data_IF_323919642327
#
_entry.id   IF_323919642327
#
_cell.length_a   1.000
_cell.length_b   1.000
_cell.length_c   1.000
_cell.angle_alpha   90.00
_cell.angle_beta   90.00
_cell.angle_gamma   90.00
#
_symmetry.space_group_name_H-M   'P 1'
#
loop_
_entity.id
_entity.type
_entity.pdbx_description
1 polymer ?
#
# COMPACT_ATOMS: atom_id res chain seq x y z
N UNK A 1 3.66 -0.99 10.36
CA UNK A 1 2.63 -0.76 10.83
C UNK A 1 1.76 -2.27 10.84
N UNK A 2 1.12 -1.84 12.10
CA UNK A 2 0.30 -3.17 12.53
C UNK A 2 -0.98 -2.43 12.86
N UNK A 3 -2.03 -3.37 12.73
CA UNK A 3 -3.75 -3.56 12.59
C UNK A 3 -4.29 -4.30 14.22
N UNK A 4 -4.76 -3.45 14.85
CA UNK A 4 -5.34 -3.96 16.47
C UNK A 4 -6.16 -4.18 16.14
N UNK A 5 -7.21 -4.77 17.26
CA UNK A 5 -8.80 -4.28 17.78
C UNK A 5 -8.53 -3.30 18.29
N UNK A 6 -9.97 -1.87 17.91
CA UNK A 6 -10.00 -0.96 18.88
C UNK A 6 -10.89 -0.15 18.85
N UNK A 7 -10.81 1.02 18.43
CA UNK A 7 -11.43 2.03 18.57
C UNK A 7 -11.63 2.93 17.63
N UNK A 8 -10.40 3.01 16.95
CA UNK A 8 -10.44 3.74 15.90
C UNK A 8 -8.66 5.00 15.71
N UNK A 9 -8.11 4.67 17.42
CA UNK A 9 -6.97 5.25 17.87
C UNK A 9 -5.68 4.85 16.48
N UNK A 10 -4.84 6.27 15.92
CA UNK A 10 -3.75 6.00 15.35
C UNK A 10 -2.93 6.35 16.26
N UNK A 11 -1.61 5.64 16.31
CA UNK A 11 -0.71 5.98 16.89
C UNK A 11 0.56 5.92 15.99
N UNK A 12 1.56 6.62 15.94
CA UNK A 12 2.57 6.81 15.53
C UNK A 12 4.05 6.65 16.37
N UNK A 13 5.33 6.18 16.50
CA UNK A 13 6.34 6.40 17.05
C UNK A 13 7.98 6.47 15.85
N UNK A 14 8.40 6.67 16.67
CA UNK A 14 9.73 6.65 15.99
C UNK A 14 10.34 8.18 15.92
N UNK A 15 10.18 8.97 16.66
CA UNK A 15 10.95 10.47 17.12
C UNK A 15 10.48 11.02 15.45
N UNK A 16 9.11 11.03 14.99
CA UNK A 16 8.51 12.17 14.21
C UNK A 16 8.61 13.61 14.47
N UNK A 17 8.67 14.35 13.57
CA UNK A 17 8.67 15.98 13.51
C UNK A 17 7.12 15.99 12.94
N UNK A 18 6.85 17.03 12.92
CA UNK A 18 4.89 17.06 12.63
C UNK A 18 4.95 17.28 11.50
N UNK A 19 5.45 17.65 10.57
CA UNK A 19 5.23 17.19 9.49
C UNK A 19 4.82 15.96 8.97
N UNK A 20 5.66 15.15 9.56
CA UNK A 20 5.55 13.79 8.99
C UNK A 20 4.48 12.78 9.89
N UNK A 21 3.94 13.56 10.62
CA UNK A 21 2.73 12.92 11.90
C UNK A 21 1.43 13.54 10.73
N UNK A 22 1.95 15.11 9.73
CA UNK A 22 0.70 15.51 9.19
C UNK A 22 0.88 14.93 7.79
N UNK A 23 1.34 13.97 7.63
CA UNK A 23 1.71 13.14 6.25
C UNK A 23 0.99 11.70 6.75
N UNK A 24 1.13 11.27 7.89
CA UNK A 24 0.31 10.09 8.05
C UNK A 24 -1.11 10.52 8.21
N UNK A 25 -1.95 11.44 8.39
CA UNK A 25 -3.30 12.00 8.50
C UNK A 25 -3.38 12.36 6.99
N UNK A 26 -2.45 12.57 6.23
CA UNK A 26 -2.89 12.24 4.64
C UNK A 26 -3.01 11.51 4.16
N UNK A 27 -2.14 10.33 4.60
CA UNK A 27 -1.92 8.98 3.96
C UNK A 27 -3.12 8.12 4.58
N UNK A 28 -3.77 8.45 6.25
CA UNK A 28 -4.99 7.49 6.31
C UNK A 28 -6.10 7.97 5.70
N UNK A 29 -6.22 9.76 5.35
CA UNK A 29 -7.35 10.30 4.70
C UNK A 29 -7.37 9.50 3.17
N UNK A 30 -6.34 9.49 2.55
CA UNK A 30 -6.03 8.56 1.17
C UNK A 30 -7.13 6.82 1.18
N UNK A 31 -6.42 6.56 2.10
CA UNK A 31 -6.73 5.59 2.38
C UNK A 31 -8.51 5.08 2.34
N UNK A 32 -8.50 5.63 3.34
CA UNK A 32 -9.95 5.71 3.93
C UNK A 32 -10.89 6.32 2.67
N UNK A 33 -10.69 7.34 1.82
CA UNK A 33 -11.41 7.78 0.37
C UNK A 33 -11.41 6.12 -0.35
N UNK A 34 -10.41 5.86 -0.48
CA UNK A 34 -9.97 4.60 -1.69
C UNK A 34 -10.75 3.27 -1.16
N UNK A 35 -11.00 2.84 0.36
CA UNK A 35 -11.53 1.84 1.02
C UNK A 35 -12.02 0.73 0.20
N UNK A 36 -13.33 0.93 -0.10
CA UNK A 36 -13.92 0.27 -0.95
C UNK A 36 -13.39 -0.06 -2.34
N UNK A 37 -12.76 0.86 -3.29
CA UNK A 37 -11.82 0.23 -4.12
C UNK A 37 -10.65 -0.38 -3.87
N UNK A 38 -9.91 -0.54 -2.67
CA UNK A 38 -9.17 -1.48 -1.92
C UNK A 38 -9.85 -2.72 -1.48
N UNK A 39 -11.02 -2.86 -1.35
CA UNK A 39 -11.31 -4.26 -0.81
C UNK A 39 -11.42 -4.01 0.84
N UNK A 40 -11.45 -2.52 1.17
CA UNK A 40 -11.32 -2.31 2.75
C UNK A 40 -12.63 -1.98 3.42
N UNK A 41 -13.37 -2.43 4.26
CA UNK A 41 -14.70 -1.88 4.79
C UNK A 41 -14.49 -0.72 5.29
N UNK A 42 -15.51 -0.25 5.10
CA UNK A 42 -15.99 1.57 5.19
C UNK A 42 -15.35 1.84 6.97
N UNK A 43 -15.98 0.98 7.68
CA UNK A 43 -15.76 0.81 8.74
C UNK A 43 -14.53 0.18 9.60
N UNK A 44 -13.56 0.46 8.84
CA UNK A 44 -12.08 -0.21 9.58
C UNK A 44 -11.58 0.68 9.92
N UNK A 45 -11.82 2.51 10.38
CA UNK A 45 -10.84 3.26 10.94
C UNK A 45 -11.91 2.76 12.42
N UNK A 46 -13.40 2.75 12.69
CA UNK A 46 -13.77 2.67 13.96
C UNK A 46 -13.52 1.36 14.71
N UNK A 47 -13.25 0.44 14.08
CA UNK A 47 -13.14 -0.76 14.75
C UNK A 47 -11.56 -1.72 14.94
N UNK A 48 -10.17 -0.65 14.28
CA UNK A 48 -9.34 -0.95 14.62
C UNK A 48 -8.35 0.34 14.62
N UNK A 49 -7.94 0.42 15.49
CA UNK A 49 -6.35 0.46 15.93
C UNK A 49 -5.44 0.48 15.18
N UNK A 50 -4.76 1.38 14.74
CA UNK A 50 -3.64 1.21 13.28
C UNK A 50 -2.21 1.70 14.63
N UNK A 51 -1.32 1.28 14.78
CA UNK A 51 0.52 1.39 15.29
C UNK A 51 1.08 1.60 14.05
N UNK A 52 1.78 2.91 13.58
CA UNK A 52 2.91 3.05 12.76
C UNK A 52 4.22 3.36 13.52
N UNK A 53 4.75 2.69 13.26
CA UNK A 53 6.64 2.76 13.79
C UNK A 53 7.52 3.10 12.83
N UNK A 54 8.65 4.26 12.79
CA UNK A 54 9.37 4.08 11.94
C UNK A 54 10.34 3.87 13.11
N UNK A 55 11.69 2.69 12.30
CA UNK A 55 12.51 2.35 12.95
C UNK A 55 13.66 3.48 13.12
N UNK A 56 14.96 2.84 13.82
CA UNK A 56 16.03 3.95 14.30
C UNK A 56 15.44 5.59 15.18
N UNK A 57 14.78 5.01 16.35
CA UNK A 57 14.24 6.06 16.88
C UNK A 57 15.47 6.64 17.37
N UNK A 58 16.52 6.63 17.65
CA UNK A 58 17.87 7.51 17.55
C UNK A 58 18.05 8.66 17.08
N UNK A 59 17.46 8.66 15.37
CA UNK A 59 17.86 9.66 14.64
C UNK A 59 16.20 10.41 14.36
N UNK A 60 16.07 11.48 14.70
CA UNK A 60 14.90 12.16 14.81
C UNK A 60 14.46 12.67 12.93
N UNK A 61 13.04 12.11 12.83
CA UNK A 61 12.41 12.03 11.17
C UNK A 61 11.75 13.04 11.08
N UNK A 62 11.61 13.75 10.20
CA UNK A 62 10.63 15.17 9.91
C UNK A 62 10.87 14.89 8.01
N UNK A 63 9.46 15.28 7.74
CA UNK A 63 9.44 15.60 6.25
C UNK A 63 8.06 14.97 5.06
N UNK A 64 7.76 15.36 3.91
CA UNK A 64 6.48 14.88 3.87
C UNK A 64 6.94 13.41 3.04
N UNK A 65 8.42 12.69 2.31
CA UNK A 65 8.51 12.14 1.55
C UNK A 65 8.21 10.92 1.49
N UNK A 66 7.80 10.68 3.17
CA UNK A 66 7.49 9.52 3.61
C UNK A 66 5.69 9.62 2.98
N UNK A 67 5.32 10.04 2.75
CA UNK A 67 3.33 9.95 2.12
C UNK A 67 3.24 8.55 1.44
N UNK A 68 3.67 8.44 0.33
CA UNK A 68 3.37 7.04 -0.52
C UNK A 68 3.94 6.07 0.37
N UNK A 69 4.75 6.05 0.94
CA UNK A 69 5.23 5.16 1.67
C UNK A 69 4.15 4.29 3.10
N UNK A 70 3.78 5.34 3.54
CA UNK A 70 2.81 5.78 4.87
C UNK A 70 1.92 5.26 4.22
N UNK A 71 1.58 5.45 2.64
CA UNK A 71 -0.08 4.97 2.63
C UNK A 71 0.00 3.87 2.11
N UNK A 72 1.28 3.11 1.41
CA UNK A 72 1.45 1.73 0.99
C UNK A 72 1.19 0.78 2.27
N UNK A 73 2.05 1.11 3.06
CA UNK A 73 1.97 0.08 4.50
C UNK A 73 0.35 0.03 5.10
N UNK A 74 -0.14 1.36 4.91
CA UNK A 74 -1.77 1.12 5.48
C UNK A 74 -2.13 0.12 4.68
N UNK A 75 -2.43 0.35 3.58
CA UNK A 75 -2.97 -0.45 2.41
C UNK A 75 -2.65 -1.68 2.31
N UNK A 76 -1.77 -2.09 2.68
CA UNK A 76 -0.55 -3.18 3.28
C UNK A 76 -1.56 -4.71 4.06
N UNK A 77 -1.25 -3.65 5.40
CA UNK A 77 -2.22 -4.12 6.11
C UNK A 77 -3.93 -4.18 6.60
N UNK A 78 -4.07 -3.45 5.76
CA UNK A 78 -5.89 -3.41 6.05
C UNK A 78 -5.92 -4.43 4.83
N UNK A 79 -4.96 -4.77 4.10
CA UNK A 79 -5.72 -5.43 2.91
C UNK A 79 -5.10 -7.18 3.02
N UNK A 80 -4.22 -7.24 4.11
CA UNK A 80 -3.28 -8.58 4.28
C UNK A 80 -2.39 -8.65 2.86
N UNK A 81 -2.28 -7.80 1.69
CA UNK A 81 -1.37 -8.04 1.20
C UNK A 81 0.26 -7.47 1.08
N UNK A 82 1.09 -7.87 1.14
CA UNK A 82 2.17 -7.66 1.65
C UNK A 82 2.76 -6.90 0.38
N UNK A 83 3.77 -5.93 1.04
CA UNK A 83 4.56 -4.48 -0.07
C UNK A 83 5.94 -6.01 -0.67
N UNK A 84 6.07 -5.55 -1.51
CA UNK A 84 7.70 -6.54 -2.40
C UNK A 84 8.43 -6.18 -1.36
N UNK A 85 9.45 -6.80 -0.66
CA UNK A 85 10.50 -6.65 -0.21
C UNK A 85 12.01 -5.88 -1.03
N UNK A 86 11.90 -5.89 -2.63
CA UNK A 86 13.05 -5.45 -3.36
C UNK A 86 12.60 -3.81 -3.97
N UNK A 87 11.54 -3.07 -3.55
CA UNK A 87 11.00 -2.41 -3.46
C UNK A 87 11.06 -0.53 -2.66
N UNK A 88 11.66 0.17 -3.42
CA UNK A 88 11.58 1.19 -2.33
C UNK A 88 10.92 2.80 -3.04
N UNK A 89 10.46 3.48 -1.94
CA UNK A 89 9.71 4.62 -2.95
C UNK A 89 9.66 5.61 -1.79
N UNK A 90 9.94 6.86 -2.82
CA UNK A 90 9.81 7.99 -2.25
C UNK A 90 8.94 8.99 -2.49
N UNK A 91 7.88 10.08 -2.18
CA UNK A 91 7.10 10.58 -2.56
C UNK A 91 5.85 11.37 -1.52
N UNK A 92 5.92 12.74 -1.63
CA UNK A 92 4.62 13.13 -0.79
C UNK A 92 3.68 13.16 -1.05
N UNK A 93 2.13 12.49 -0.71
CA UNK A 93 0.96 12.25 -0.76
C UNK A 93 0.09 14.00 -0.66
N UNK A 94 -0.64 14.24 -1.51
CA UNK A 94 -1.79 14.97 -1.82
C UNK A 94 -3.58 14.35 -0.96
N UNK A 95 -4.29 14.36 -0.75
CA UNK A 95 -5.41 14.14 -0.01
C UNK A 95 -6.00 13.62 -1.49
N UNK A 96 -5.69 13.74 -2.76
CA UNK A 96 -6.06 13.29 -4.25
C UNK A 96 -5.62 11.84 -4.57
N UNK A 97 -4.32 11.86 -3.80
CA UNK A 97 -3.53 10.67 -4.00
C UNK A 97 -2.49 11.15 -5.17
N UNK A 98 -2.70 12.16 -5.52
CA UNK A 98 -1.23 12.87 -6.35
C UNK A 98 0.18 13.02 -5.38
N UNK A 99 1.53 12.41 -6.46
CA UNK A 99 2.48 12.23 -5.50
C UNK A 99 3.49 13.16 -6.25
N UNK A 100 3.94 14.16 -5.38
CA UNK A 100 4.22 15.10 -5.10
C UNK A 100 5.85 14.50 -4.96
N UNK A 101 6.46 15.65 -5.81
CA UNK A 101 8.13 15.61 -6.34
C UNK A 101 8.70 15.93 -4.34
N UNK A 102 9.97 15.57 -4.21
CA UNK A 102 10.42 15.55 -3.28
C UNK A 102 12.16 16.03 -3.46
N UNK A 103 12.97 16.45 -2.19
CA UNK A 103 14.40 16.50 -2.21
C UNK A 103 15.05 15.48 -1.66
N UNK A 104 16.64 15.85 -2.23
CA UNK A 104 17.33 14.91 -1.61
C UNK A 104 17.05 13.57 -2.69
N UNK A 105 16.55 13.38 -3.88
CA UNK A 105 16.36 12.15 -4.89
C UNK A 105 18.05 11.46 -4.69
N UNK A 106 19.27 11.72 -4.88
CA UNK A 106 20.21 11.52 -5.11
C UNK A 106 21.01 10.38 -4.23
N UNK A 107 20.73 11.25 -2.82
CA UNK A 107 21.17 10.49 -1.47
C UNK A 107 20.32 9.64 -1.69
N UNK A 108 18.62 9.11 -1.77
CA UNK A 108 17.56 8.16 -1.52
C UNK A 108 18.08 7.35 -2.32
N UNK A 109 18.23 7.56 -4.03
CA UNK A 109 18.65 5.94 -5.13
C UNK A 109 20.50 5.55 -4.09
N UNK A 110 21.04 6.40 -3.97
CA UNK A 110 22.66 5.60 -3.45
C UNK A 110 21.99 4.74 -2.26
N UNK A 111 21.44 5.33 -1.62
CA UNK A 111 20.52 4.20 -0.17
C UNK A 111 20.16 3.27 -0.97
N UNK A 112 19.38 3.45 -1.45
CA UNK A 112 18.59 2.05 -2.25
C UNK A 112 19.48 1.34 -2.99
N UNK A 113 20.58 1.88 -3.51
CA UNK A 113 21.74 0.88 -4.35
C UNK A 113 22.23 0.10 -2.98
N UNK A 114 22.67 0.82 -2.47
CA UNK A 114 23.58 0.18 -1.56
C UNK A 114 22.82 -1.10 -0.61
N UNK A 115 21.54 -0.35 -0.46
CA UNK A 115 20.70 -1.44 0.50
C UNK A 115 20.01 -2.95 -0.42
N UNK A 116 20.45 -2.67 -1.70
CA UNK A 116 20.12 -4.05 -3.07
C UNK A 116 18.77 -4.33 -3.09
N UNK A 117 18.13 -2.80 -3.12
CA UNK A 117 16.66 -2.71 -3.67
C UNK A 117 17.06 -2.63 -5.24
N UNK A 118 16.29 -3.25 -5.99
CA UNK A 118 16.18 -3.15 -7.21
C UNK A 118 15.01 -2.04 -8.00
N UNK A 119 14.11 -1.70 -7.44
CA UNK A 119 13.02 -1.44 -8.29
C UNK A 119 12.42 -0.15 -6.99
N UNK A 120 13.08 1.15 -7.55
CA UNK A 120 12.47 2.53 -6.95
C UNK A 120 11.46 3.33 -7.54
N UNK A 121 10.39 3.67 -6.96
CA UNK A 121 9.29 4.41 -7.31
C UNK A 121 10.00 6.17 -6.83
N UNK A 122 9.56 6.69 -7.63
CA UNK A 122 10.11 8.57 -7.39
C UNK A 122 8.77 8.85 -7.72
N UNK A 123 8.51 10.57 -7.35
CA UNK A 123 7.57 10.74 -8.00
C UNK A 123 8.04 11.73 -10.22
N UNK A 124 6.89 11.69 -10.40
CA UNK A 124 6.93 12.23 -11.85
C UNK A 124 7.88 13.52 -12.33
N UNK A 125 7.72 14.32 -11.29
CA UNK A 125 8.22 15.68 -11.25
C UNK A 125 9.75 15.68 -10.87
N UNK A 126 10.04 14.29 -10.37
CA UNK A 126 11.56 14.48 -10.18
C UNK A 126 12.59 13.87 -11.04
N UNK A 127 11.59 13.39 -12.46
CA UNK A 127 12.60 12.46 -13.52
C UNK A 127 13.64 13.51 -13.63
N UNK A 128 13.48 15.14 -13.86
CA UNK A 128 14.53 15.56 -13.82
C UNK A 128 16.10 16.16 -13.70
N UNK A 129 15.70 15.61 -12.59
CA UNK A 129 16.95 15.00 -11.15
C UNK A 129 17.81 13.61 -11.01
N UNK A 130 17.18 13.05 -12.62
CA UNK A 130 18.01 11.77 -12.68
C UNK A 130 19.18 12.21 -13.13
N UNK A 131 19.19 13.52 -14.07
CA UNK A 131 20.39 13.62 -15.17
C UNK A 131 21.95 13.95 -14.02
N UNK A 132 21.20 14.15 -12.86
CA UNK A 132 22.23 14.29 -11.76
C UNK A 132 22.61 13.20 -10.82
N UNK A 133 22.55 11.86 -11.23
CA UNK A 133 22.82 10.49 -10.83
C UNK A 133 23.90 9.85 -11.59
N UNK A 134 24.85 9.38 -11.15
CA UNK A 134 25.61 8.28 -11.70
C UNK A 134 25.31 7.18 -12.39
N UNK A 135 25.45 6.73 -13.52
CA UNK A 135 25.26 5.85 -14.88
C UNK A 135 24.99 4.63 -14.50
N UNK A 136 26.27 4.18 -12.80
CA UNK A 136 26.20 3.03 -12.54
C UNK A 136 24.78 2.98 -11.80
N UNK A 137 24.90 3.81 -11.04
CA UNK A 137 23.44 3.57 -9.88
C UNK A 137 22.21 3.30 -10.81
N UNK A 138 22.19 4.05 -11.75
CA UNK A 138 20.48 4.23 -13.04
C UNK A 138 20.43 3.14 -13.14
N UNK A 139 22.07 2.40 -13.61
CA UNK A 139 21.94 0.56 -14.56
C UNK A 139 21.83 -0.04 -13.62
N UNK A 140 21.63 -0.29 -12.39
CA UNK A 140 21.30 -1.18 -10.76
C UNK A 140 19.99 -1.18 -10.51
N UNK A 141 19.00 -0.04 -11.02
CA UNK A 141 17.95 0.58 -10.44
C UNK A 141 16.80 0.16 -11.46
N UNK A 142 15.89 -0.05 -11.05
CA UNK A 142 14.62 0.23 -12.41
C UNK A 142 13.97 1.19 -11.92
N UNK A 143 14.25 2.32 -11.88
CA UNK A 143 13.37 3.31 -11.78
C UNK A 143 12.08 3.73 -12.25
N UNK A 144 11.04 3.81 -11.61
CA UNK A 144 9.56 4.05 -12.12
C UNK A 144 8.98 5.84 -11.57
N UNK A 145 9.04 6.47 -12.15
CA UNK A 145 8.04 7.59 -12.49
C UNK A 145 6.81 7.45 -12.12
N UNK A 146 6.41 7.85 -10.47
CA UNK A 146 4.97 7.73 -10.59
C UNK A 146 4.01 8.90 -10.12
N UNK A 147 2.73 9.12 -10.65
CA UNK A 147 2.15 10.46 -10.24
C UNK A 147 0.98 10.23 -9.11
N UNK A 148 0.28 9.17 -9.34
CA UNK A 148 -0.66 8.22 -8.42
C UNK A 148 -0.58 7.47 -7.51
N UNK A 149 -1.12 7.23 -6.69
CA UNK A 149 -1.07 6.42 -5.39
C UNK A 149 -1.13 4.92 -5.93
N UNK A 150 -2.23 5.37 -7.22
CA UNK A 150 -2.50 4.00 -7.55
C UNK A 150 -2.07 3.12 -8.18
N UNK A 151 -0.85 3.80 -8.62
CA UNK A 151 0.28 3.26 -9.99
C UNK A 151 1.25 2.79 -8.76
N UNK A 152 1.64 3.37 -7.79
CA UNK A 152 2.46 2.86 -6.47
C UNK A 152 1.85 1.52 -5.77
N UNK A 153 0.59 1.98 -5.29
CA UNK A 153 -0.09 0.37 -5.06
C UNK A 153 0.19 -0.74 -5.98
N UNK A 154 0.14 -0.90 -7.12
CA UNK A 154 0.39 -1.34 -8.54
C UNK A 154 1.85 -2.15 -8.51
N UNK A 155 2.71 -1.13 -8.54
CA UNK A 155 3.97 -1.65 -8.40
C UNK A 155 4.50 -2.13 -7.22
N UNK A 156 3.91 -1.74 -6.21
CA UNK A 156 4.70 -2.09 -4.59
C UNK A 156 4.15 -3.19 -4.23
N UNK A 157 2.79 -3.72 -4.32
CA UNK A 157 2.49 -4.56 -3.96
C UNK A 157 2.03 -5.93 -4.16
N UNK A 158 2.33 -7.04 -3.41
CA UNK A 158 2.84 -8.58 -4.10
C UNK A 158 1.24 -9.23 -4.99
N UNK A 159 0.28 -8.75 -4.81
CA UNK A 159 -1.14 -9.17 -5.69
C UNK A 159 -1.91 -7.36 -5.25
N UNK A 160 -2.87 -7.38 -6.73
CA UNK A 160 -3.59 -6.28 -6.36
C UNK A 160 -4.69 -6.58 -5.24
N UNK A 161 -5.29 -5.15 -4.96
CA UNK A 161 -6.45 -5.38 -4.05
C UNK A 161 -7.76 -5.33 -4.80
N UNK A 162 -8.66 -6.54 -4.31
CA UNK A 162 -9.93 -6.89 -5.10
C UNK A 162 -11.30 -6.06 -4.60
N UNK A 163 -11.49 -4.82 -5.21
CA UNK A 163 -12.84 -3.96 -4.76
C UNK A 163 -14.03 -4.68 -3.88
N UNK A 164 -14.70 -4.20 -3.05
CA UNK A 164 -15.84 -4.77 -2.48
C UNK A 164 -16.44 -5.02 -3.34
N UNK A 165 -17.30 -4.58 -4.29
CA UNK A 165 -17.95 -4.92 -5.07
C UNK A 165 -18.11 -6.08 -5.96
N UNK A 166 -16.54 -6.54 -6.18
CA UNK A 166 -16.47 -7.46 -7.16
C UNK A 166 -15.99 -8.34 -6.25
N UNK A 167 -15.08 -8.44 -4.82
CA UNK A 167 -15.55 -9.76 -3.73
C UNK A 167 -16.87 -10.37 -3.54
N UNK A 168 -17.64 -9.59 -3.17
CA UNK A 168 -19.70 -9.79 -3.12
C UNK A 168 -19.46 -10.05 -4.43
N UNK A 169 -19.61 -10.00 -5.46
CA UNK A 169 -19.80 -11.08 -6.90
C UNK A 169 -19.28 -12.25 -6.80
N UNK A 170 -18.07 -12.30 -6.93
CA UNK A 170 -17.39 -13.49 -6.52
C UNK A 170 -17.70 -15.06 -5.55
N UNK A 171 -17.84 -14.25 -4.16
CA UNK A 171 -18.65 -15.09 -3.39
C UNK A 171 -20.12 -15.81 -3.66
N UNK A 172 -21.32 -14.82 -4.31
CA UNK A 172 -22.21 -14.90 -4.72
C UNK A 172 -22.19 -16.27 -5.81
N UNK A 173 -21.02 -15.94 -6.53
CA UNK A 173 -21.25 -17.08 -7.53
C UNK A 173 -20.32 -18.31 -7.70
N UNK A 174 -19.59 -18.27 -5.86
CA UNK A 174 -18.77 -19.98 -5.52
C UNK A 174 -20.10 -20.13 -4.79
N UNK A 175 -20.66 -19.44 -3.95
CA UNK A 175 -21.78 -20.07 -3.32
C UNK A 175 -23.12 -20.43 -4.33
N UNK A 176 -23.38 -20.19 -5.19
CA UNK A 176 -24.53 -20.33 -6.43
C UNK A 176 -24.02 -21.58 -6.81
N UNK A 177 -22.38 -22.02 -6.83
CA UNK A 177 -21.75 -23.06 -7.67
C UNK A 177 -21.95 -24.35 -6.76
N UNK A 178 -21.63 -23.97 -5.58
CA UNK A 178 -21.33 -25.26 -4.16
C UNK A 178 -22.90 -25.83 -4.52
N UNK A 179 -24.02 -25.07 -4.27
CA UNK A 179 -25.77 -25.64 -3.92
C UNK A 179 -25.83 -26.24 -5.29
N UNK A 180 -25.10 -25.81 -6.67
CA UNK A 180 -25.57 -26.82 -7.79
C UNK A 180 -24.56 -27.67 -7.67
N UNK A 181 -23.81 -27.67 -7.17
CA UNK A 181 -22.88 -29.86 -6.90
C UNK A 181 -23.87 -30.36 -5.74
N UNK A 182 -24.40 -29.78 -4.87
CA UNK A 182 -24.79 -30.10 -3.78
C UNK A 182 -26.48 -30.63 -3.96
N UNK A 183 -27.18 -30.46 -4.77
CA UNK A 183 -27.79 -30.73 -5.72
C UNK A 183 -28.17 -31.61 -6.60
N UNK A 184 -27.02 -31.68 -7.25
CA UNK A 184 -26.73 -32.96 -8.66
C UNK A 184 -26.32 -33.63 -7.34
N UNK A 185 -25.27 -34.10 -6.22
CA UNK A 185 -25.31 -34.75 -5.74
C UNK A 185 -26.18 -35.42 -4.89
N UNK A 186 -27.48 -35.09 -4.23
CA UNK A 186 -28.79 -35.23 -4.15
C UNK A 186 -29.43 -36.29 -5.29
N UNK A 187 -29.70 -35.43 -6.39
CA UNK A 187 -30.31 -36.38 -7.03
C UNK A 187 -29.61 -37.31 -7.90
N UNK A 188 -28.62 -37.59 -7.64
CA UNK A 188 -27.77 -39.13 -8.01
C UNK A 188 -27.80 -40.12 -6.78
N UNK A 189 -28.13 -39.61 -5.41
CA UNK A 189 -28.49 -40.78 -4.45
C UNK A 189 -30.06 -41.01 -4.35
N UNK A 190 -30.82 -40.45 -5.06
CA UNK A 190 -32.12 -40.55 -4.83
C UNK A 190 -32.38 -41.50 -6.17
N UNK A 191 -31.29 -41.88 -6.84
CA UNK A 191 -31.81 -42.75 -8.69
C UNK A 191 -31.22 -44.00 -8.06
N UNK A 192 -31.00 -44.71 -7.11
CA UNK A 192 -30.10 -45.45 -6.94
C UNK A 192 -31.28 -46.65 -5.46
N UNK A 193 -32.88 -46.14 -5.96
CA UNK A 193 -33.34 -47.01 -4.59
C UNK A 193 -34.81 -47.61 -5.85
N UNK A 194 -33.96 -48.44 -6.85
CA UNK A 194 -35.26 -49.45 -7.14
C UNK A 194 -34.61 -51.27 -7.67
#
# INVERSE_FOLDING_TARGET
AVLLSGKGKTTTTGKLGDVMKESTQAAMSVVRSRAKRLGINDDFYEKNDIHIHFPEGATPKDGPSAGIAITTALVSILTGIPVRADVAMTGEITLRGEVLPIGGLKEKLLAAHRGGIKTVLIPQQNVKDLADIPENIKNHLDIHPVQWIDEVLTLALASQPIPLEESDAKLATEVALADKTADKANALNDGVKH
#
